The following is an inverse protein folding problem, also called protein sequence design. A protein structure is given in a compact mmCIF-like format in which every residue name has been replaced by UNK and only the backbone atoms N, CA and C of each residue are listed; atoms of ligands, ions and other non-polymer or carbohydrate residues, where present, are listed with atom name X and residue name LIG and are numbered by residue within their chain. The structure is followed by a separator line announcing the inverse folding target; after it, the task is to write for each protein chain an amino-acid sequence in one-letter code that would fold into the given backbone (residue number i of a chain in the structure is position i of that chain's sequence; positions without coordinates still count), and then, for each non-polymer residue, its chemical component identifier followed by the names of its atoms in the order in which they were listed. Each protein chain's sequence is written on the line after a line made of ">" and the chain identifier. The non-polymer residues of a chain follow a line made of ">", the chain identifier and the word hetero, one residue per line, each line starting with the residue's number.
data_IF_270012669094
#
_entry.id   IF_270012669094
#
_cell.length_a   1.000
_cell.length_b   1.000
_cell.length_c   1.000
_cell.angle_alpha   90.00
_cell.angle_beta   90.00
_cell.angle_gamma   90.00
#
_symmetry.space_group_name_H-M   'P 1'
#
loop_
_entity.id
_entity.type
_entity.pdbx_description
1 polymer ?
#
# COMPACT_ATOMS: atom_id res chain seq x y z
N UNK A 1 -13.53 -12.66 12.66
CA UNK A 1 -12.18 -12.96 11.71
C UNK A 1 -12.35 -12.28 10.37
N UNK A 2 -11.10 -10.65 10.89
CA UNK A 2 -11.49 -9.80 9.47
C UNK A 2 -10.04 -9.64 9.42
N UNK A 3 -9.10 -10.55 8.89
CA UNK A 3 -8.05 -10.87 9.46
C UNK A 3 -6.64 -10.36 8.49
N UNK A 4 -6.87 -10.12 7.20
CA UNK A 4 -5.52 -9.89 6.60
C UNK A 4 -5.97 -9.21 5.02
N UNK A 5 -7.00 -9.66 4.56
CA UNK A 5 -7.59 -9.17 3.33
C UNK A 5 -7.91 -7.26 3.64
N UNK A 6 -7.94 -7.34 4.53
CA UNK A 6 -8.77 -5.60 4.67
C UNK A 6 -7.25 -4.70 4.56
N UNK A 7 -6.35 -5.12 5.32
CA UNK A 7 -5.59 -4.19 5.28
C UNK A 7 -4.65 -4.05 4.27
N UNK A 8 -4.32 -5.42 3.14
CA UNK A 8 -3.92 -4.76 1.33
C UNK A 8 -4.47 -4.18 0.69
N UNK A 9 -5.76 -4.11 0.97
CA UNK A 9 -6.93 -3.44 0.26
C UNK A 9 -7.26 -1.74 0.61
N UNK A 10 -6.79 -1.43 1.63
CA UNK A 10 -6.61 0.07 2.44
C UNK A 10 -5.37 0.15 1.66
N UNK A 11 -4.02 -0.49 1.86
CA UNK A 11 -2.49 -0.08 1.05
C UNK A 11 -2.84 0.36 -0.14
N UNK A 12 -3.56 -0.47 -0.91
CA UNK A 12 -4.13 -0.63 -2.58
C UNK A 12 -5.02 0.94 -2.89
N UNK A 13 -5.59 1.28 -1.76
CA UNK A 13 -6.59 2.61 -2.07
C UNK A 13 -5.65 3.66 -1.85
N UNK A 14 -4.92 3.62 -0.55
CA UNK A 14 -4.17 4.75 -0.50
C UNK A 14 -3.75 4.93 -1.95
N UNK A 15 -2.79 3.98 -2.04
CA UNK A 15 -2.16 4.25 -3.57
C UNK A 15 -2.51 4.48 -5.09
N UNK A 16 -4.18 4.06 -4.77
CA UNK A 16 -5.16 4.49 -5.77
C UNK A 16 -5.07 6.41 -5.32
N UNK A 17 -5.24 6.97 -4.55
CA UNK A 17 -5.55 7.89 -4.37
C UNK A 17 -4.09 9.04 -4.42
N UNK A 18 -3.17 8.21 -3.71
CA UNK A 18 -1.79 8.83 -3.81
C UNK A 18 -0.57 8.13 -4.26
N UNK A 19 -0.14 8.73 -5.36
CA UNK A 19 0.94 7.88 -6.48
C UNK A 19 2.00 7.50 -5.27
N UNK A 20 2.51 8.04 -4.41
CA UNK A 20 3.31 7.06 -3.79
C UNK A 20 3.28 7.26 -2.16
N UNK A 21 4.08 6.80 -1.13
CA UNK A 21 4.25 5.96 0.75
C UNK A 21 5.06 6.45 0.76
N UNK A 22 5.67 7.86 1.49
CA UNK A 22 6.62 8.12 2.15
C UNK A 22 6.43 7.33 3.54
N UNK A 23 7.52 6.94 4.04
CA UNK A 23 8.00 6.35 5.32
C UNK A 23 9.34 6.75 5.74
N UNK A 24 8.98 7.96 6.72
CA UNK A 24 10.38 8.18 7.43
C UNK A 24 10.00 8.31 9.02
N UNK A 25 11.49 8.13 9.66
CA UNK A 25 11.62 8.13 11.06
C UNK A 25 10.82 8.86 12.18
N UNK A 26 10.69 10.02 11.55
CA UNK A 26 10.03 11.34 12.14
C UNK A 26 8.77 11.86 11.19
N UNK A 27 8.11 11.28 10.64
CA UNK A 27 6.84 11.08 10.08
C UNK A 27 6.04 10.38 10.08
N UNK A 28 4.84 10.73 10.72
CA UNK A 28 3.85 9.76 10.97
C UNK A 28 3.15 9.37 9.61
N UNK A 29 2.96 8.03 9.72
CA UNK A 29 2.31 7.29 8.52
C UNK A 29 0.92 8.17 8.52
N UNK A 30 0.26 8.47 7.02
CA UNK A 30 -0.91 8.67 7.14
C UNK A 30 -2.45 8.41 7.43
N UNK A 31 -3.20 8.92 8.11
CA UNK A 31 -3.96 8.72 8.57
C UNK A 31 -4.90 7.17 8.44
N UNK A 32 -5.09 7.23 6.97
CA UNK A 32 -5.80 5.60 6.88
C UNK A 32 -4.89 4.10 6.91
N UNK A 33 -3.39 4.55 7.46
CA UNK A 33 -2.76 4.03 7.98
C UNK A 33 -2.09 3.34 9.06
N UNK A 34 -2.52 4.37 10.03
CA UNK A 34 -1.94 4.29 11.12
C UNK A 34 -2.67 3.85 12.51
N UNK A 35 -3.79 2.88 11.88
CA UNK A 35 -4.23 2.00 12.87
C UNK A 35 -3.66 0.72 12.19
N UNK A 36 -2.89 0.60 11.93
CA UNK A 36 -2.03 -0.78 11.35
C UNK A 36 -1.02 -0.84 12.33
N UNK A 37 -0.67 -2.40 13.01
CA UNK A 37 1.15 -1.80 13.42
C UNK A 37 1.98 -1.88 12.18
N UNK A 38 3.39 -1.68 12.65
CA UNK A 38 4.39 -1.04 11.71
C UNK A 38 4.85 -3.07 11.30
N UNK A 39 4.36 -3.39 12.47
CA UNK A 39 4.92 -4.89 11.68
C UNK A 39 3.86 -5.59 10.42
N UNK A 40 2.82 -4.83 10.31
CA UNK A 40 1.40 -5.05 9.48
C UNK A 40 1.75 -4.86 8.37
N UNK A 41 2.25 -3.72 8.64
CA UNK A 41 2.73 -2.18 7.81
C UNK A 41 3.57 -3.20 6.73
N UNK A 42 4.62 -3.27 7.50
CA UNK A 42 5.84 -4.37 6.72
C UNK A 42 5.85 -5.64 6.14
N UNK A 43 4.66 -6.33 6.39
CA UNK A 43 4.16 -7.52 6.22
C UNK A 43 3.32 -7.33 5.00
N UNK A 44 2.52 -6.30 5.01
CA UNK A 44 2.08 -5.88 3.15
C UNK A 44 3.04 -5.43 2.19
N UNK A 45 3.92 -4.80 2.71
CA UNK A 45 5.06 -4.10 1.73
C UNK A 45 6.00 -4.73 1.32
N UNK A 46 6.12 -5.97 2.18
CA UNK A 46 7.05 -6.90 1.71
C UNK A 46 6.12 -8.18 0.74
N UNK A 47 5.11 -8.32 0.80
CA UNK A 47 4.28 -9.18 0.22
C UNK A 47 3.65 -8.48 -1.38
N UNK A 48 3.77 -7.75 -1.41
CA UNK A 48 3.34 -6.63 -2.36
C UNK A 48 4.53 -6.43 -3.20
N UNK A 49 5.93 -6.31 -2.53
CA UNK A 49 7.32 -6.22 -3.33
C UNK A 49 7.47 -7.17 -3.81
N UNK A 50 7.50 -8.90 -3.26
CA UNK A 50 8.00 -9.78 -3.76
C UNK A 50 7.02 -10.74 -4.56
N UNK A 51 5.73 -10.13 -4.57
CA UNK A 51 4.87 -9.89 -5.99
C UNK A 51 4.71 -9.24 -7.27
N UNK A 52 6.07 -8.11 -6.62
CA UNK A 52 6.53 -6.54 -8.03
C UNK A 52 5.13 -6.12 -8.28
N UNK A 53 4.98 -6.08 -7.29
CA UNK A 53 3.76 -4.74 -7.30
C UNK A 53 4.05 -3.40 -6.61
N UNK A 54 5.20 -3.08 -6.01
CA UNK A 54 6.19 -2.29 -5.29
C UNK A 54 7.62 -2.21 -5.73
N UNK A 55 7.76 -1.05 -6.19
CA UNK A 55 8.93 -0.72 -6.20
C UNK A 55 9.31 0.58 -5.06
N UNK A 56 10.92 0.00 -4.11
CA UNK A 56 11.37 0.79 -2.87
C UNK A 56 12.30 1.54 -3.40
N UNK A 57 12.44 2.53 -2.69
CA UNK A 57 13.38 3.59 -2.97
C UNK A 57 13.67 3.59 -1.77
N UNK A 58 14.64 3.84 -1.37
CA UNK A 58 15.47 4.04 -0.43
C UNK A 58 16.23 5.11 -0.34
N UNK A 59 15.75 6.64 0.22
CA UNK A 59 17.08 8.17 0.11
C UNK A 59 18.07 8.12 1.24
N UNK A 60 18.68 8.64 0.99
CA UNK A 60 19.80 9.02 1.91
C UNK A 60 19.55 9.88 3.45
N UNK A 61 18.69 10.12 3.34
CA UNK A 61 18.06 11.24 4.35
C UNK A 61 16.87 10.25 5.43
N UNK A 62 17.28 8.70 5.22
CA UNK A 62 16.60 7.58 5.96
C UNK A 62 14.72 7.52 5.72
N UNK A 63 14.56 8.24 4.45
CA UNK A 63 13.09 8.16 3.94
C UNK A 63 13.18 7.09 2.99
N UNK A 64 12.11 6.21 3.31
CA UNK A 64 11.77 5.38 2.32
C UNK A 64 10.26 5.63 1.82
N UNK A 65 10.41 5.51 0.28
CA UNK A 65 9.61 5.71 -0.72
C UNK A 65 9.39 4.54 -1.52
N UNK A 66 7.66 4.68 -1.62
CA UNK A 66 7.07 3.29 -1.78
C UNK A 66 6.72 3.59 -3.67
N UNK A 67 6.47 2.99 -4.26
CA UNK A 67 5.81 3.13 -5.85
C UNK A 67 5.05 2.09 -6.29
N UNK A 68 3.94 2.12 -6.68
CA UNK A 68 3.33 1.10 -7.63
C UNK A 68 4.17 1.03 -8.63
N UNK A 69 4.53 -0.26 -9.26
CA UNK A 69 4.96 -0.39 -10.49
C UNK A 69 3.04 -0.78 -11.49
N UNK A 70 3.86 -0.49 -13.22
CA UNK A 70 2.49 -0.98 -13.97
C UNK A 70 1.80 -2.40 -13.72
N UNK A 71 2.41 -3.45 -12.84
CA UNK A 71 1.42 -4.69 -12.33
C UNK A 71 0.69 -4.28 -11.08
N UNK A 72 1.59 -3.35 -10.39
CA UNK A 72 0.48 -3.20 -9.06
C UNK A 72 -0.50 -2.10 -9.43
N UNK A 73 -0.03 -1.15 -10.19
CA UNK A 73 -1.44 -0.43 -11.16
C UNK A 73 -2.19 -1.01 -10.93
N UNK A 74 -2.03 -1.97 -12.43
CA UNK A 74 -3.50 -2.86 -12.42
C UNK A 74 -4.06 -3.43 -11.87
N UNK A 75 -3.49 -4.22 -10.71
CA UNK A 75 -3.81 -5.07 -9.44
C UNK A 75 -4.74 -3.77 -8.83
N UNK A 76 -4.50 -2.68 -8.72
CA UNK A 76 -5.36 -1.55 -8.09
C UNK A 76 -6.52 -1.43 -8.81
N UNK A 77 -6.54 -1.27 -9.90
CA UNK A 77 -7.80 -1.03 -11.17
C UNK A 77 -8.61 -2.32 -11.03
N UNK A 78 -8.02 -3.23 -11.04
CA UNK A 78 -8.81 -4.41 -11.15
C UNK A 78 -9.98 -4.53 -9.80
N UNK A 79 -9.07 -4.24 -8.73
CA UNK A 79 -9.30 -4.75 -7.40
C UNK A 79 -10.99 -3.21 -7.41
N UNK A 80 -10.62 -2.18 -7.52
CA UNK A 80 -11.60 -0.72 -7.76
C UNK A 80 -12.49 -1.20 -8.49
N UNK A 81 -12.35 -2.63 -9.90
CA UNK A 81 -13.40 -2.74 -10.60
C UNK A 81 -14.43 -3.38 -9.80
N UNK A 82 -14.32 -4.31 -9.27
CA UNK A 82 -14.61 -5.79 -8.37
C UNK A 82 -14.95 -5.06 -7.64
N UNK A 83 -14.83 -3.85 -6.75
CA UNK A 83 -15.56 -3.44 -5.48
C UNK A 83 -16.72 -2.35 -5.79
N UNK A 84 -16.91 -1.53 -7.11
CA UNK A 84 -17.56 -0.88 -8.03
C UNK A 84 -18.70 -2.01 -8.44
N UNK A 85 -18.81 -3.25 -9.04
CA UNK A 85 -19.96 -3.68 -8.95
C UNK A 85 -20.98 -4.97 -8.04
N UNK A 86 -20.61 -4.43 -6.73
CA UNK A 86 -21.31 -5.16 -6.17
C UNK A 86 -21.71 -4.28 -5.09
N UNK A 87 -21.86 -2.81 -5.90
CA UNK A 87 -23.06 -1.78 -5.42
C UNK A 87 -23.99 -1.04 -5.99
N UNK A 88 -24.25 -2.37 -7.19
CA UNK A 88 -25.35 -2.33 -7.78
C UNK A 88 -26.45 -3.08 -7.66
#
# INVERSE_FOLDING_TARGET
>A
MWSKTSSIMEFLHYFQKHKKLVVAQDRDLPSTLQKYSKEQIQAVIFKLQDNGFLWIVYQENAEVMLYLTSAGKRLVHKISWVHRSNDR
#
